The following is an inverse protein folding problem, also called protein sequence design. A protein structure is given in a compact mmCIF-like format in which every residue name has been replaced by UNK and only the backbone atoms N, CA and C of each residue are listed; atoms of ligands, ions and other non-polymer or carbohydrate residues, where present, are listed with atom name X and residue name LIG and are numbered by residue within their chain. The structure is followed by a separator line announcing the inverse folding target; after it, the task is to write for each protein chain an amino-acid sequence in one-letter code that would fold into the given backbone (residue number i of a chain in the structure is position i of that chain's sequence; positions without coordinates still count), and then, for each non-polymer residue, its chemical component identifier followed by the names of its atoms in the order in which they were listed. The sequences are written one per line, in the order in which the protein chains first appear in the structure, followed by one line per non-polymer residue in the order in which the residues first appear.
data_IF_868153416300
#
_entry.id   IF_868153416300
#
_cell.length_a   1.000
_cell.length_b   1.000
_cell.length_c   1.000
_cell.angle_alpha   90.00
_cell.angle_beta   90.00
_cell.angle_gamma   90.00
#
_symmetry.space_group_name_H-M   'P 1'
#
loop_
_entity.id
_entity.type
_entity.pdbx_description
1 polymer ?
#
# COMPACT_ATOMS: atom_id res chain seq x y z
N UNK A 1 24.61 66.01 7.19
CA UNK A 1 23.61 66.81 8.19
C UNK A 1 22.19 65.74 8.07
N UNK A 2 21.74 65.80 9.74
CA UNK A 2 20.14 65.54 10.26
C UNK A 2 19.88 64.14 9.59
N UNK A 3 19.55 63.42 10.67
CA UNK A 3 19.44 63.16 11.55
C UNK A 3 18.86 61.86 12.42
N UNK A 4 19.06 60.89 12.73
CA UNK A 4 18.03 59.85 13.43
C UNK A 4 17.22 60.80 14.63
N UNK A 5 15.42 60.06 14.96
CA UNK A 5 15.61 59.39 16.32
C UNK A 5 15.03 58.18 15.94
N UNK A 6 15.74 57.19 16.86
CA UNK A 6 15.41 56.35 18.25
C UNK A 6 14.34 55.71 18.81
N UNK A 7 14.85 54.35 18.69
CA UNK A 7 13.64 53.19 19.55
C UNK A 7 12.51 53.84 20.61
N UNK A 8 11.59 52.29 20.56
CA UNK A 8 11.29 51.98 21.56
C UNK A 8 11.26 50.75 22.25
N UNK A 9 11.42 50.42 23.21
CA UNK A 9 11.75 49.09 23.97
C UNK A 9 9.98 49.06 24.87
N UNK A 10 9.67 47.93 24.88
CA UNK A 10 8.28 47.44 25.83
C UNK A 10 8.85 45.92 26.41
N UNK A 11 8.74 46.17 27.38
CA UNK A 11 8.97 44.63 28.12
C UNK A 11 8.25 43.97 29.06
N UNK A 12 8.41 42.66 29.20
CA UNK A 12 7.71 41.69 29.55
C UNK A 12 6.77 42.17 31.14
N UNK A 13 5.78 41.68 31.20
CA UNK A 13 5.02 41.29 32.38
C UNK A 13 4.49 39.73 32.65
N UNK A 14 5.31 39.05 33.44
CA UNK A 14 4.41 37.90 33.85
C UNK A 14 3.43 37.23 34.94
N UNK A 15 2.24 37.09 34.95
CA UNK A 15 1.71 36.51 36.08
C UNK A 15 1.26 35.00 35.85
N UNK A 16 1.72 34.85 37.05
CA UNK A 16 1.56 33.09 37.35
C UNK A 16 0.51 33.21 38.30
N UNK A 17 -0.72 32.47 38.21
CA UNK A 17 -1.95 32.02 39.36
C UNK A 17 -1.60 30.44 39.42
N UNK A 18 -1.60 29.90 40.40
CA UNK A 18 -1.74 28.56 41.00
C UNK A 18 -2.70 28.46 41.89
N UNK A 19 -2.95 27.26 42.47
CA UNK A 19 -4.11 26.79 43.33
C UNK A 19 -5.18 26.47 42.83
N UNK A 20 -5.89 25.25 43.25
CA UNK A 20 -5.58 23.61 44.23
C UNK A 20 -6.13 22.64 43.79
N UNK A 21 -5.81 21.46 43.66
CA UNK A 21 -6.44 20.39 43.90
C UNK A 21 -7.81 20.21 44.84
N UNK A 22 -8.56 19.24 44.41
CA UNK A 22 -9.85 18.56 45.21
C UNK A 22 -9.78 17.10 44.56
N UNK A 23 -9.59 16.53 46.08
CA UNK A 23 -9.65 15.13 45.69
C UNK A 23 -11.20 15.00 46.55
N UNK A 24 -12.05 14.15 45.47
CA UNK A 24 -13.07 13.71 46.06
C UNK A 24 -13.56 12.08 46.14
N UNK A 25 -12.79 11.16 47.33
CA UNK A 25 -13.06 9.87 48.03
C UNK A 25 -14.90 9.34 47.71
N UNK A 26 -15.40 8.99 47.23
CA UNK A 26 -16.62 7.96 47.69
C UNK A 26 -16.18 6.43 47.78
N UNK A 27 -16.31 5.57 48.70
CA UNK A 27 -16.09 4.47 48.92
C UNK A 27 -17.70 3.90 49.01
N UNK A 28 -18.45 2.89 48.46
CA UNK A 28 -19.51 1.89 48.60
C UNK A 28 -19.27 0.72 47.93
N UNK A 29 -19.17 -0.42 48.36
CA UNK A 29 -19.30 -1.60 48.40
C UNK A 29 -20.63 -2.41 48.87
N UNK A 30 -20.75 -3.67 48.68
CA UNK A 30 -21.56 -3.70 47.17
C UNK A 30 -23.07 -4.34 47.52
N UNK A 31 -23.53 -4.65 46.81
CA UNK A 31 -24.82 -6.08 46.56
C UNK A 31 -24.91 -6.35 44.92
N UNK A 32 -25.35 -8.09 45.32
CA UNK A 32 -24.98 -8.71 44.14
C UNK A 32 -26.31 -8.89 43.25
N UNK A 33 -26.23 -9.17 41.96
CA UNK A 33 -27.08 -9.12 40.81
C UNK A 33 -26.39 -9.74 39.81
N UNK A 34 -26.71 -11.14 39.29
CA UNK A 34 -26.17 -12.10 38.25
C UNK A 34 -26.54 -11.69 37.39
N UNK A 35 -26.11 -11.64 36.28
CA UNK A 35 -26.27 -12.39 34.78
C UNK A 35 -25.12 -12.38 33.75
N UNK A 36 -25.00 -13.69 32.98
CA UNK A 36 -23.93 -13.71 32.49
C UNK A 36 -24.14 -12.98 31.10
N UNK A 37 -22.26 -12.84 30.75
CA UNK A 37 -21.90 -12.55 29.48
C UNK A 37 -20.60 -12.12 28.92
N UNK A 38 -19.25 -12.76 28.74
CA UNK A 38 -18.20 -11.85 28.21
C UNK A 38 -18.11 -11.59 27.48
N UNK A 39 -17.28 -10.56 27.17
CA UNK A 39 -16.62 -10.21 25.60
C UNK A 39 -16.15 -10.56 24.96
N UNK A 40 -16.19 -10.60 23.91
CA UNK A 40 -15.23 -11.33 22.79
C UNK A 40 -13.72 -10.62 22.79
N UNK A 41 -12.93 -11.38 23.24
CA UNK A 41 -11.30 -11.31 22.92
C UNK A 41 -10.89 -11.08 21.20
N UNK A 42 -10.69 -9.92 21.05
CA UNK A 42 -9.41 -9.95 19.46
C UNK A 42 -8.18 -10.47 19.67
N UNK A 43 -8.40 -11.83 19.65
CA UNK A 43 -6.90 -12.51 18.95
C UNK A 43 -6.20 -12.16 18.17
N UNK A 44 -5.09 -11.69 17.67
CA UNK A 44 -4.49 -11.29 16.74
C UNK A 44 -4.20 -12.37 15.87
N UNK A 45 -3.70 -12.71 14.75
CA UNK A 45 -3.86 -13.98 13.95
C UNK A 45 -1.94 -14.51 14.43
N UNK A 46 -2.20 -15.79 14.64
CA UNK A 46 -0.82 -16.52 14.41
C UNK A 46 0.06 -16.55 13.97
N UNK A 47 1.41 -16.96 14.32
CA UNK A 47 2.17 -17.01 12.95
C UNK A 47 2.42 -18.69 12.48
N UNK A 48 2.23 -18.84 10.86
CA UNK A 48 2.43 -20.11 10.34
C UNK A 48 3.51 -20.45 10.75
N UNK A 49 3.57 -21.89 11.56
CA UNK A 49 5.12 -22.68 11.68
C UNK A 49 5.75 -23.25 9.89
N UNK A 50 6.47 -23.70 10.04
CA UNK A 50 7.00 -24.11 8.74
C UNK A 50 7.15 -25.71 9.26
N UNK A 51 6.89 -26.31 8.12
CA UNK A 51 7.30 -27.62 7.95
C UNK A 51 7.33 -27.89 6.53
N UNK A 52 8.79 -27.95 5.92
CA UNK A 52 9.36 -28.23 4.82
C UNK A 52 8.95 -29.84 4.29
N UNK A 53 8.47 -30.38 3.68
CA UNK A 53 8.38 -31.52 2.66
C UNK A 53 9.14 -31.70 1.49
N UNK A 54 10.48 -32.00 1.80
CA UNK A 54 11.14 -33.01 0.65
C UNK A 54 10.69 -34.05 0.03
N UNK A 55 10.55 -34.12 -0.89
CA UNK A 55 10.02 -35.97 -1.73
C UNK A 55 11.42 -35.73 -3.13
N UNK A 56 12.03 -36.83 -2.23
CA UNK A 56 13.29 -37.35 -3.30
C UNK A 56 12.52 -38.47 -3.69
N UNK A 57 12.61 -38.90 -4.80
CA UNK A 57 12.00 -40.01 -5.31
C UNK A 57 13.18 -40.62 -6.22
N UNK A 58 13.55 -42.01 -5.43
CA UNK A 58 14.74 -42.62 -6.03
C UNK A 58 14.32 -44.03 -7.28
N UNK A 59 14.77 -44.57 -7.86
CA UNK A 59 14.60 -45.19 -8.99
C UNK A 59 14.18 -47.13 -8.40
N UNK A 60 13.56 -48.06 -9.14
CA UNK A 60 13.38 -49.28 -8.79
C UNK A 60 12.57 -49.97 -10.01
N UNK A 61 12.88 -50.74 -10.63
CA UNK A 61 12.52 -51.39 -11.97
C UNK A 61 11.51 -52.72 -11.50
N UNK A 62 10.96 -53.04 -12.16
CA UNK A 62 10.57 -54.99 -12.56
C UNK A 62 8.99 -55.11 -13.22
N UNK A 63 8.80 -55.34 -14.81
CA UNK A 63 7.61 -56.48 -15.14
C UNK A 63 6.54 -56.39 -14.59
N UNK A 64 5.73 -56.71 -15.71
CA UNK A 64 4.28 -57.05 -15.36
C UNK A 64 3.21 -56.73 -16.47
N UNK A 65 3.40 -57.27 -17.67
CA UNK A 65 2.31 -57.71 -19.04
C UNK A 65 2.08 -58.98 -19.48
N UNK A 66 0.82 -59.03 -20.30
CA UNK A 66 -0.08 -58.17 -21.01
C UNK A 66 -1.46 -58.13 -21.50
N UNK A 67 -2.00 -57.85 -22.20
CA UNK A 67 -3.37 -57.76 -22.99
C UNK A 67 -4.25 -57.58 -22.08
N UNK A 68 -5.35 -56.46 -23.05
CA UNK A 68 -5.50 -55.88 -24.27
C UNK A 68 -6.90 -54.89 -24.20
N UNK A 69 -7.53 -54.10 -24.80
CA UNK A 69 -7.60 -54.35 -26.78
C UNK A 69 -7.85 -52.85 -27.07
N UNK A 70 -7.96 -52.87 -28.06
CA UNK A 70 -8.21 -51.17 -28.92
C UNK A 70 -9.47 -51.84 -30.25
N UNK A 71 -10.33 -50.77 -30.24
CA UNK A 71 -11.24 -50.69 -31.38
C UNK A 71 -10.92 -48.77 -31.96
N UNK A 72 -10.86 -48.91 -33.39
CA UNK A 72 -10.23 -47.13 -33.62
C UNK A 72 -11.43 -46.59 -33.85
N UNK A 73 -11.40 -45.35 -33.39
CA UNK A 73 -11.92 -44.10 -34.59
C UNK A 73 -13.36 -43.84 -35.16
N UNK A 74 -13.23 -42.22 -34.77
CA UNK A 74 -14.41 -41.71 -35.59
C UNK A 74 -13.86 -40.48 -35.68
N UNK A 75 -13.12 -39.86 -36.93
CA UNK A 75 -12.92 -38.27 -36.46
C UNK A 75 -14.22 -37.22 -37.20
N UNK A 76 -14.55 -36.47 -36.09
CA UNK A 76 -15.08 -35.31 -36.24
C UNK A 76 -14.16 -34.01 -36.44
N UNK A 77 -14.06 -33.98 -37.61
CA UNK A 77 -13.44 -32.33 -37.98
C UNK A 77 -14.15 -31.18 -36.72
N UNK A 78 -13.55 -30.66 -36.24
CA UNK A 78 -14.00 -29.66 -35.20
C UNK A 78 -13.40 -28.41 -36.13
N UNK A 79 -14.49 -27.72 -36.72
CA UNK A 79 -14.73 -26.22 -37.23
C UNK A 79 -14.21 -25.41 -36.35
N UNK A 80 -12.76 -24.75 -36.94
CA UNK A 80 -11.78 -23.70 -36.19
C UNK A 80 -12.54 -22.23 -36.74
N UNK A 81 -14.05 -21.74 -36.37
CA UNK A 81 -14.27 -20.89 -36.46
C UNK A 81 -13.17 -19.64 -35.90
N UNK A 82 -12.79 -18.60 -36.36
CA UNK A 82 -11.65 -17.45 -35.46
C UNK A 82 -11.80 -16.94 -34.51
N UNK A 83 -11.28 -16.98 -33.22
CA UNK A 83 -12.02 -16.51 -32.07
C UNK A 83 -11.92 -15.35 -32.57
N UNK A 84 -12.53 -14.17 -32.22
CA UNK A 84 -12.74 -12.83 -32.68
C UNK A 84 -12.17 -12.22 -31.68
N UNK A 85 -11.02 -11.26 -31.81
CA UNK A 85 -10.46 -10.66 -30.78
C UNK A 85 -11.29 -9.56 -30.12
N UNK A 86 -11.80 -9.70 -29.16
CA UNK A 86 -12.90 -8.84 -28.40
C UNK A 86 -11.88 -7.41 -28.46
N UNK A 87 -12.49 -6.65 -29.14
CA UNK A 87 -12.15 -5.02 -29.30
C UNK A 87 -12.52 -4.42 -27.46
N UNK A 88 -11.19 -4.10 -27.25
CA UNK A 88 -11.21 -2.76 -26.10
C UNK A 88 -12.65 -1.69 -26.07
N UNK A 89 -13.26 -1.70 -25.38
CA UNK A 89 -13.97 -0.56 -25.92
C UNK A 89 -13.37 1.16 -25.86
N UNK A 90 -12.97 1.16 -27.35
CA UNK A 90 -12.47 2.13 -27.78
C UNK A 90 -13.20 3.87 -27.23
N UNK A 91 -14.57 3.55 -27.38
CA UNK A 91 -14.87 4.78 -27.58
C UNK A 91 -15.74 5.14 -26.29
N UNK A 92 -15.14 4.84 -24.97
CA UNK A 92 -16.07 5.35 -23.82
C UNK A 92 -14.30 6.71 -23.33
N UNK A 93 -14.60 7.19 -22.39
CA UNK A 93 -13.85 8.57 -22.31
C UNK A 93 -12.41 7.90 -21.38
N UNK A 94 -11.12 8.58 -21.55
CA UNK A 94 -10.35 8.34 -20.49
C UNK A 94 -10.70 8.55 -18.80
N UNK A 95 -10.08 7.94 -18.06
CA UNK A 95 -9.86 8.62 -16.70
C UNK A 95 -8.99 9.75 -16.33
N UNK A 96 -7.42 9.47 -16.85
CA UNK A 96 -7.04 10.90 -16.40
C UNK A 96 -7.02 12.49 -17.32
N UNK A 97 -7.72 12.13 -18.20
CA UNK A 97 -7.99 13.35 -18.70
C UNK A 97 -9.71 14.28 -17.89
N UNK A 98 -10.42 13.30 -17.62
CA UNK A 98 -11.67 13.56 -17.06
C UNK A 98 -11.15 14.08 -15.59
N UNK A 99 -9.76 13.58 -15.07
CA UNK A 99 -9.34 14.63 -13.40
C UNK A 99 -8.51 15.07 -13.68
N UNK A 100 -7.84 15.57 -15.10
CA UNK A 100 -6.41 16.33 -15.17
C UNK A 100 -6.58 18.21 -14.30
N UNK A 101 -7.38 18.43 -14.30
CA UNK A 101 -7.88 19.93 -13.57
C UNK A 101 -8.39 19.54 -11.95
N UNK A 102 -8.43 17.88 -11.57
CA UNK A 102 -8.40 17.77 -10.32
C UNK A 102 -7.36 16.87 -9.26
N UNK A 103 -6.62 15.99 -10.10
CA UNK A 103 -5.72 15.02 -9.89
C UNK A 103 -5.32 14.20 -10.62
N UNK A 104 -3.81 13.65 -10.92
CA UNK A 104 -3.25 12.52 -11.99
C UNK A 104 -3.80 11.53 -11.08
N UNK A 105 -4.51 10.37 -12.25
CA UNK A 105 -5.07 8.90 -12.41
C UNK A 105 -4.09 7.95 -12.43
N UNK A 106 -3.73 7.20 -11.57
CA UNK A 106 -2.76 5.94 -11.82
C UNK A 106 -3.46 4.65 -11.66
N UNK A 107 -2.59 3.58 -11.81
CA UNK A 107 -2.76 2.00 -11.58
C UNK A 107 -1.30 1.40 -11.01
N UNK A 108 -1.52 0.27 -10.68
CA UNK A 108 -0.55 -0.62 -10.56
C UNK A 108 -0.10 -1.62 -11.64
N UNK A 109 0.81 -2.04 -11.67
CA UNK A 109 1.33 -2.58 -13.28
C UNK A 109 2.42 -3.96 -12.47
N UNK A 110 2.20 -4.83 -13.42
CA UNK A 110 2.85 -6.38 -13.39
C UNK A 110 4.30 -5.71 -14.92
N UNK A 111 5.34 -6.07 -14.87
CA UNK A 111 5.95 -6.31 -16.11
C UNK A 111 5.61 -6.95 -17.72
N UNK A 112 4.46 -8.02 -17.45
CA UNK A 112 3.77 -8.82 -18.35
C UNK A 112 2.55 -7.67 -19.15
N UNK A 113 2.13 -6.73 -18.26
CA UNK A 113 1.31 -6.27 -18.76
C UNK A 113 1.58 -4.61 -19.35
N UNK A 114 2.60 -4.53 -19.42
CA UNK A 114 2.93 -3.27 -19.60
C UNK A 114 3.19 -4.25 -21.97
N UNK A 115 2.40 -5.36 -22.00
CA UNK A 115 1.98 -5.38 -23.40
C UNK A 115 0.11 -6.16 -23.65
N UNK A 116 0.05 -6.10 -24.73
CA UNK A 116 -1.71 -7.19 -24.50
C UNK A 116 -2.51 -6.27 -24.33
N UNK A 117 -4.10 -6.18 -23.97
CA UNK A 117 -4.97 -6.17 -23.64
C UNK A 117 -5.01 -5.15 -22.37
N UNK A 118 -4.42 -5.32 -21.27
CA UNK A 118 -4.05 -4.68 -20.33
C UNK A 118 -3.24 -3.20 -20.49
N UNK A 119 -2.31 -3.40 -21.40
CA UNK A 119 -0.93 -2.61 -21.98
C UNK A 119 -2.62 -1.59 -22.04
N UNK A 120 -2.82 -1.43 -23.36
CA UNK A 120 -4.38 -0.52 -23.68
C UNK A 120 -4.80 0.14 -22.99
N UNK A 121 -5.13 -0.27 -22.05
CA UNK A 121 -6.25 -0.35 -20.93
C UNK A 121 -5.53 0.75 -19.99
N UNK A 122 -4.47 0.48 -19.55
CA UNK A 122 -3.43 1.54 -18.71
C UNK A 122 -2.76 2.69 -19.54
N UNK A 123 -2.28 2.65 -21.06
CA UNK A 123 -2.14 3.86 -21.81
C UNK A 123 -3.96 4.53 -22.24
N UNK A 124 -4.63 3.44 -22.24
CA UNK A 124 -6.07 4.65 -22.69
C UNK A 124 -6.43 5.14 -21.18
N UNK A 125 -6.03 4.71 -19.76
CA UNK A 125 -7.35 5.35 -18.40
C UNK A 125 -5.99 5.86 -17.85
N UNK A 126 -4.71 5.98 -17.64
CA UNK A 126 -3.66 6.37 -16.93
C UNK A 126 -2.50 7.15 -16.95
N UNK A 127 -2.05 8.04 -16.22
CA UNK A 127 -0.75 8.82 -16.27
C UNK A 127 -0.15 8.72 -14.96
N UNK A 128 -0.11 8.01 -14.17
CA UNK A 128 0.76 7.36 -13.25
C UNK A 128 1.08 5.88 -13.31
N UNK A 129 2.12 5.13 -12.91
CA UNK A 129 2.32 3.34 -12.68
C UNK A 129 3.02 3.47 -11.02
N UNK A 130 2.47 2.39 -10.99
CA UNK A 130 3.47 1.95 -9.62
C UNK A 130 3.26 0.46 -9.99
N UNK A 131 4.82 -0.17 -9.81
CA UNK A 131 5.12 -1.67 -9.39
C UNK A 131 4.09 -2.45 -8.43
N UNK A 132 3.97 -3.30 -8.71
CA UNK A 132 2.78 -4.19 -7.76
C UNK A 132 4.04 -4.86 -6.83
N UNK A 133 5.22 -5.62 -7.53
CA UNK A 133 5.87 -6.19 -6.94
C UNK A 133 7.15 -6.09 -6.89
N UNK A 134 7.60 -5.66 -8.17
CA UNK A 134 9.04 -6.41 -9.07
C UNK A 134 9.98 -4.62 -8.26
N UNK A 135 9.16 -3.65 -7.37
CA UNK A 135 10.36 -2.64 -6.75
C UNK A 135 10.11 -3.25 -5.34
N UNK A 136 9.82 -3.94 -5.16
CA UNK A 136 9.96 -4.14 -3.17
C UNK A 136 10.79 -4.91 -3.17
N UNK A 137 11.71 -4.98 -2.15
CA UNK A 137 13.22 -4.98 -1.46
C UNK A 137 13.70 -6.76 -2.02
N UNK A 138 12.77 -7.44 -1.78
CA UNK A 138 13.43 -8.97 -1.95
C UNK A 138 13.59 -9.05 -3.29
N UNK A 139 12.73 -8.82 -4.66
CA UNK A 139 12.40 -8.26 -5.60
C UNK A 139 13.56 -7.76 -6.72
N UNK A 140 13.82 -6.44 -5.97
CA UNK A 140 14.89 -5.59 -6.14
C UNK A 140 16.13 -5.78 -5.64
N UNK A 141 16.62 -6.59 -4.21
CA UNK A 141 17.94 -6.40 -3.98
C UNK A 141 17.85 -7.82 -3.10
N UNK A 142 17.61 -9.14 -3.66
CA UNK A 142 17.41 -10.50 -3.19
C UNK A 142 18.83 -11.30 -2.47
N UNK A 143 19.59 -10.49 -2.40
CA UNK A 143 21.01 -11.04 -1.82
C UNK A 143 21.62 -9.51 -1.62
N UNK A 144 22.40 -9.57 -0.40
CA UNK A 144 23.25 -7.95 0.05
C UNK A 144 24.26 -7.80 -1.29
N UNK A 145 24.26 -6.58 -2.07
CA UNK A 145 24.77 -5.80 -2.98
C UNK A 145 24.61 -6.32 -4.23
N UNK A 146 23.70 -7.68 -4.05
CA UNK A 146 22.90 -8.01 -5.77
C UNK A 146 21.55 -7.22 -5.95
N UNK A 147 21.64 -6.63 -6.68
CA UNK A 147 20.66 -5.68 -7.80
C UNK A 147 19.83 -6.78 -8.28
N UNK A 148 18.42 -6.54 -9.03
CA UNK A 148 17.72 -6.75 -10.34
C UNK A 148 17.06 -6.38 -10.55
N UNK A 149 17.48 -5.22 -11.37
CA UNK A 149 16.65 -3.95 -12.20
C UNK A 149 15.95 -4.23 -13.40
N UNK A 150 15.92 -5.43 -13.93
CA UNK A 150 15.51 -6.03 -15.52
C UNK A 150 14.15 -5.86 -15.78
N UNK A 151 12.71 -6.11 -14.46
CA UNK A 151 11.76 -5.61 -13.98
C UNK A 151 11.42 -4.31 -14.02
N UNK A 152 12.06 -3.96 -12.72
CA UNK A 152 11.69 -2.45 -12.42
C UNK A 152 12.38 -1.48 -13.92
N UNK A 153 13.25 -1.50 -14.29
CA UNK A 153 13.72 -0.96 -15.51
C UNK A 153 12.27 -1.01 -16.64
N UNK A 154 11.81 -2.41 -16.94
CA UNK A 154 10.68 -2.65 -18.36
C UNK A 154 9.42 -1.68 -17.53
N UNK A 155 9.34 -1.69 -16.32
CA UNK A 155 7.91 -0.52 -16.30
C UNK A 155 8.24 0.79 -16.53
N UNK A 156 9.36 1.32 -15.99
CA UNK A 156 10.01 2.60 -15.88
C UNK A 156 10.11 3.02 -17.60
N UNK A 157 10.34 2.16 -18.25
CA UNK A 157 10.41 2.69 -19.88
C UNK A 157 9.44 2.43 -20.55
N UNK A 158 8.19 1.62 -20.21
CA UNK A 158 7.12 1.86 -20.70
C UNK A 158 6.55 2.66 -19.81
N UNK A 159 6.58 3.29 -19.16
CA UNK A 159 6.11 4.86 -18.64
C UNK A 159 6.42 5.74 -19.59
N UNK A 160 7.86 5.84 -19.86
CA UNK A 160 8.57 6.83 -20.33
C UNK A 160 7.54 6.76 -21.64
N UNK A 161 8.08 5.74 -22.21
CA UNK A 161 7.26 5.36 -23.41
C UNK A 161 6.03 6.07 -24.33
N UNK A 162 5.13 6.25 -22.82
CA UNK A 162 3.78 6.41 -23.12
C UNK A 162 3.62 7.90 -22.25
N UNK A 163 4.53 8.43 -21.69
CA UNK A 163 4.81 9.60 -21.12
C UNK A 163 3.49 9.19 -19.74
N UNK A 164 4.19 8.76 -18.85
CA UNK A 164 3.17 8.13 -17.77
C UNK A 164 4.44 8.76 -16.57
N UNK A 165 4.06 9.23 -15.67
CA UNK A 165 4.83 9.28 -14.48
C UNK A 165 4.27 8.01 -13.76
N UNK A 166 5.65 7.51 -12.44
CA UNK A 166 5.84 6.31 -12.23
C UNK A 166 5.97 6.62 -10.32
N UNK A 167 5.76 5.72 -9.58
CA UNK A 167 5.72 5.79 -7.98
C UNK A 167 6.50 4.81 -7.86
N UNK A 168 7.56 4.89 -6.70
CA UNK A 168 8.54 3.74 -6.57
C UNK A 168 7.81 3.32 -5.24
N UNK A 169 7.05 1.82 -5.56
CA UNK A 169 6.92 1.15 -4.20
C UNK A 169 7.81 -0.09 -3.95
N UNK A 170 8.31 -0.46 -3.11
CA UNK A 170 8.30 0.54 -1.51
C UNK A 170 9.65 0.36 -1.53
N UNK A 171 10.74 1.07 -0.51
CA UNK A 171 12.02 1.23 0.00
C UNK A 171 12.23 0.46 1.00
N UNK A 172 11.23 0.35 2.10
CA UNK A 172 11.16 -0.49 2.98
C UNK A 172 9.60 -0.92 3.88
N UNK A 173 9.84 -2.23 3.63
CA UNK A 173 8.47 -2.91 4.22
C UNK A 173 9.17 -4.24 5.18
N UNK A 174 8.20 -4.60 6.03
CA UNK A 174 8.25 -5.78 6.72
C UNK A 174 8.11 -6.91 6.15
N UNK A 175 7.67 -7.29 4.99
CA UNK A 175 7.40 -8.37 4.37
C UNK A 175 7.89 -8.45 2.72
N UNK A 176 7.82 -9.48 2.10
CA UNK A 176 8.63 -9.38 0.60
C UNK A 176 9.94 -8.21 1.04
N UNK A 177 11.12 -8.89 1.74
CA UNK A 177 12.17 -8.67 2.38
C UNK A 177 13.15 -9.56 2.34
N UNK A 178 14.44 -9.83 1.94
CA UNK A 178 15.21 -10.48 2.09
C UNK A 178 15.92 -10.53 3.18
N UNK A 179 16.25 -12.11 4.06
CA UNK A 179 16.43 -12.25 5.62
C UNK A 179 17.89 -11.71 5.53
N UNK A 180 18.33 -11.90 4.62
CA UNK A 180 19.96 -11.19 4.37
C UNK A 180 20.28 -9.69 5.17
N UNK A 181 18.74 -8.88 5.28
CA UNK A 181 19.08 -7.56 6.25
C UNK A 181 19.72 -7.52 7.59
N UNK A 182 18.48 -8.85 8.03
CA UNK A 182 18.03 -9.08 9.52
C UNK A 182 19.22 -10.25 10.12
N UNK A 183 20.27 -10.38 9.66
CA UNK A 183 21.30 -11.50 9.74
C UNK A 183 22.85 -11.28 10.17
N UNK A 184 23.42 -11.23 11.42
CA UNK A 184 24.87 -10.26 11.59
C UNK A 184 25.58 -11.49 10.60
N UNK A 185 26.91 -10.62 11.18
CA UNK A 185 28.17 -11.20 10.26
C UNK A 185 28.74 -12.56 10.53
N UNK A 186 27.67 -13.69 11.08
CA UNK A 186 28.27 -15.10 10.99
C UNK A 186 26.99 -15.81 10.40
N UNK A 187 25.73 -14.52 9.82
CA UNK A 187 24.62 -15.66 9.34
C UNK A 187 23.21 -15.30 10.06
N UNK A 188 23.45 -15.29 11.29
CA UNK A 188 22.51 -15.52 12.22
C UNK A 188 21.40 -14.40 12.49
N UNK A 189 19.69 -14.91 12.65
CA UNK A 189 18.93 -13.59 13.01
C UNK A 189 19.37 -12.89 14.11
N UNK A 190 19.28 -11.69 14.11
CA UNK A 190 19.83 -10.27 14.77
C UNK A 190 19.31 -9.96 15.63
N UNK A 191 17.89 -10.92 15.56
CA UNK A 191 16.89 -10.39 16.67
C UNK A 191 17.13 -11.09 18.04
N UNK A 192 17.76 -12.10 17.80
CA UNK A 192 17.81 -13.52 18.84
C UNK A 192 19.26 -13.11 19.72
N UNK A 193 19.93 -12.21 19.10
CA UNK A 193 21.34 -11.29 20.07
C UNK A 193 21.05 -10.79 21.34
N UNK A 194 21.32 -11.07 22.14
CA UNK A 194 21.62 -10.81 23.64
C UNK A 194 22.65 -10.36 24.21
N UNK A 195 23.88 -10.32 23.63
CA UNK A 195 24.75 -9.35 24.43
C UNK A 195 24.78 -7.73 23.76
N UNK A 196 24.61 -6.91 24.58
CA UNK A 196 24.39 -5.23 24.47
C UNK A 196 25.08 -4.76 23.43
N UNK A 197 26.09 -5.28 23.16
CA UNK A 197 27.43 -4.75 22.48
C UNK A 197 27.28 -5.29 20.71
N UNK A 198 27.01 -6.39 21.13
CA UNK A 198 26.37 -6.90 19.35
C UNK A 198 25.12 -6.96 19.01
N UNK A 199 24.27 -6.53 20.04
CA UNK A 199 22.90 -6.00 19.37
C UNK A 199 23.19 -4.39 19.09
N UNK A 200 24.20 -3.96 19.79
CA UNK A 200 24.02 -2.35 18.51
C UNK A 200 25.19 -2.29 17.35
N UNK A 201 25.90 -3.39 17.65
CA UNK A 201 27.03 -3.70 15.93
C UNK A 201 25.43 -4.07 15.35
N UNK A 202 24.65 -4.73 15.63
CA UNK A 202 23.74 -5.48 14.45
C UNK A 202 23.06 -4.24 13.86
N UNK A 203 22.26 -3.56 15.16
CA UNK A 203 21.29 -2.01 14.81
C UNK A 203 22.15 -1.41 13.88
N UNK A 204 23.97 -0.83 13.85
CA UNK A 204 24.60 -0.23 13.02
C UNK A 204 24.79 -0.97 11.73
N UNK A 205 25.06 -2.25 11.35
CA UNK A 205 24.98 -2.84 10.30
C UNK A 205 23.50 -3.00 9.52
N UNK A 206 22.52 -3.43 10.18
CA UNK A 206 21.39 -2.95 9.80
C UNK A 206 20.81 -1.69 8.95
N UNK A 207 21.40 -0.45 10.00
CA UNK A 207 21.18 0.48 9.25
C UNK A 207 22.26 1.30 8.05
N UNK A 208 23.55 0.73 8.07
CA UNK A 208 24.74 0.32 6.98
C UNK A 208 24.11 -0.08 5.39
N UNK A 209 23.38 -1.07 6.23
CA UNK A 209 22.64 -2.33 4.76
C UNK A 209 21.45 -1.02 4.34
N UNK A 210 20.29 -0.68 4.74
CA UNK A 210 19.79 0.11 4.79
C UNK A 210 19.79 1.62 3.89
N UNK A 211 20.62 1.98 4.16
CA UNK A 211 21.42 3.36 3.71
C UNK A 211 22.00 2.93 2.32
N UNK A 212 22.66 1.91 2.56
CA UNK A 212 23.29 1.48 0.65
C UNK A 212 21.87 1.22 -0.37
N UNK A 213 20.83 0.38 0.56
CA UNK A 213 19.54 -0.20 -0.06
C UNK A 213 18.85 0.96 -1.03
N UNK A 214 18.54 2.07 -0.10
CA UNK A 214 17.64 3.05 -0.05
C UNK A 214 18.81 4.10 -1.66
N UNK A 215 20.08 4.67 -1.16
CA UNK A 215 20.74 4.87 -2.01
C UNK A 215 20.59 4.67 -3.42
N UNK A 216 21.24 3.27 -3.79
CA UNK A 216 21.46 2.66 -4.77
C UNK A 216 20.04 2.64 -5.66
N UNK A 217 19.16 2.50 -5.26
CA UNK A 217 17.85 2.16 -5.49
C UNK A 217 17.34 3.66 -6.14
N UNK A 218 17.56 4.73 -5.17
CA UNK A 218 16.67 6.09 -5.30
C UNK A 218 18.19 6.79 -6.75
N UNK A 219 19.13 6.62 -6.27
CA UNK A 219 20.58 6.91 -7.08
C UNK A 219 20.10 6.52 -8.30
N UNK A 220 19.67 5.11 -8.59
CA UNK A 220 19.26 4.69 -10.21
C UNK A 220 18.12 5.54 -11.14
N UNK A 221 16.85 5.87 -10.40
CA UNK A 221 15.70 6.58 -11.02
C UNK A 221 15.32 7.35 -10.11
N UNK A 222 16.15 8.48 -9.51
CA UNK A 222 15.74 9.70 -9.09
C UNK A 222 15.40 10.96 -10.53
N UNK A 223 15.72 10.22 -11.39
CA UNK A 223 15.92 11.32 -12.86
C UNK A 223 14.51 10.46 -13.55
N UNK A 224 14.02 9.74 -13.28
CA UNK A 224 12.34 9.07 -13.44
C UNK A 224 11.40 9.06 -12.62
N UNK A 225 11.61 9.25 -11.48
CA UNK A 225 10.73 8.51 -10.66
C UNK A 225 10.65 10.22 -8.99
N UNK A 226 10.17 10.75 -9.38
CA UNK A 226 9.86 11.84 -8.12
C UNK A 226 9.01 11.47 -7.14
N UNK A 227 8.12 10.77 -6.90
CA UNK A 227 7.23 9.68 -5.75
C UNK A 227 7.77 8.31 -4.88
N UNK A 228 7.77 8.41 -4.08
CA UNK A 228 8.38 7.50 -3.46
C UNK A 228 8.13 6.93 -2.06
N UNK A 229 7.02 5.66 -1.97
CA UNK A 229 6.66 4.91 -0.63
C UNK A 229 8.92 4.56 0.09
N UNK A 230 8.52 5.48 1.25
CA UNK A 230 10.13 5.31 1.64
C UNK A 230 9.62 4.37 2.67
N UNK A 231 8.92 4.16 3.45
CA UNK A 231 8.17 2.57 4.11
C UNK A 231 6.92 2.80 4.05
N UNK A 232 6.24 1.68 4.21
CA UNK A 232 5.05 1.05 4.49
C UNK A 232 4.57 0.10 5.20
N UNK A 233 3.79 0.92 5.97
CA UNK A 233 3.04 -0.23 6.75
C UNK A 233 3.99 -0.22 8.67
N UNK A 234 4.07 0.21 8.73
CA UNK A 234 5.27 0.37 10.18
C UNK A 234 4.13 0.48 11.39
N UNK A 235 2.91 1.26 11.18
CA UNK A 235 1.92 0.88 12.49
C UNK A 235 1.20 -0.27 12.27
N UNK A 236 0.70 -1.00 13.50
CA UNK A 236 0.14 -2.41 13.92
C UNK A 236 -0.83 -1.79 15.49
N UNK A 237 -1.73 -1.78 15.29
CA UNK A 237 -2.82 -0.80 16.39
C UNK A 237 -2.79 -2.42 17.13
N UNK A 238 -2.94 -2.32 18.61
CA UNK A 238 -2.88 -2.85 19.88
C UNK A 238 -1.86 -3.15 20.19
N UNK A 239 -0.80 -3.29 19.60
CA UNK A 239 0.81 -3.77 20.56
C UNK A 239 1.08 -2.17 21.09
N UNK A 240 1.92 -2.04 22.33
CA UNK A 240 1.80 -1.45 23.52
C UNK A 240 2.37 0.16 23.04
N UNK A 241 3.18 0.40 21.88
CA UNK A 241 3.72 1.69 21.37
C UNK A 241 3.03 1.89 20.18
N UNK A 242 2.05 1.20 19.12
CA UNK A 242 1.36 1.38 18.38
C UNK A 242 2.39 0.59 16.90
N UNK A 243 3.72 0.33 17.08
CA UNK A 243 4.47 0.26 16.34
C UNK A 243 4.85 -1.26 15.93
N UNK A 244 4.66 -1.78 14.54
CA UNK A 244 4.46 -3.08 13.95
C UNK A 244 5.84 -3.72 14.60
N UNK A 245 5.95 -4.74 15.11
CA UNK A 245 7.25 -5.38 15.96
C UNK A 245 7.38 -6.28 14.60
N UNK A 246 8.32 -5.62 13.65
CA UNK A 246 8.80 -6.32 12.54
C UNK A 246 10.55 -6.31 13.03
N UNK A 247 11.23 -6.95 12.15
CA UNK A 247 13.02 -6.76 12.67
C UNK A 247 12.86 -5.77 12.36
N UNK A 248 12.57 -4.31 11.73
CA UNK A 248 13.15 -3.42 11.57
C UNK A 248 12.87 -2.85 12.56
N UNK A 249 12.22 -2.92 13.62
CA UNK A 249 11.67 -2.10 14.72
C UNK A 249 12.41 -2.62 15.92
N UNK A 250 12.74 -4.53 15.64
CA UNK A 250 13.00 -4.80 16.96
C UNK A 250 14.46 -4.74 17.07
N UNK A 251 15.43 -4.22 16.06
CA UNK A 251 16.48 -4.72 16.01
C UNK A 251 16.80 -2.91 15.78
N UNK A 252 16.29 -2.04 15.31
CA UNK A 252 16.78 -0.19 15.66
C UNK A 252 15.69 0.64 15.62
N UNK A 253 14.19 0.25 17.00
CA UNK A 253 13.40 1.21 16.86
C UNK A 253 13.06 1.71 15.57
N UNK A 254 12.84 3.17 16.24
CA UNK A 254 12.61 4.27 15.02
C UNK A 254 13.31 4.71 13.67
N UNK A 255 14.84 4.01 14.09
CA UNK A 255 16.29 5.07 13.44
C UNK A 255 16.18 4.55 12.42
N UNK A 256 15.24 2.84 12.03
CA UNK A 256 15.98 2.76 10.46
C UNK A 256 14.44 3.50 9.54
N UNK A 257 13.34 4.16 10.01
CA UNK A 257 12.57 5.38 9.34
C UNK A 257 13.79 6.27 8.84
N UNK A 258 14.13 7.13 10.07
CA UNK A 258 14.91 8.46 9.91
C UNK A 258 15.83 8.10 9.03
N UNK A 259 16.61 6.85 9.22
CA UNK A 259 17.36 6.53 8.34
C UNK A 259 17.22 6.41 6.69
N UNK A 260 16.08 5.90 6.65
CA UNK A 260 15.59 5.66 5.40
C UNK A 260 14.92 7.01 4.23
N UNK A 261 14.10 7.77 5.60
CA UNK A 261 13.40 9.43 4.76
C UNK A 261 15.23 10.11 4.41
N UNK A 262 16.01 10.11 5.02
CA UNK A 262 17.62 10.32 5.07
C UNK A 262 18.29 10.46 3.90
N UNK A 263 18.33 9.43 3.67
CA UNK A 263 18.82 8.30 2.81
C UNK A 263 18.34 8.65 1.17
N UNK A 264 16.67 8.90 1.66
CA UNK A 264 16.03 8.73 0.07
C UNK A 264 16.02 10.39 -0.28
N UNK A 265 16.07 11.31 0.64
CA UNK A 265 16.14 12.61 0.80
C UNK A 265 17.42 13.13 -0.13
N UNK A 266 19.07 12.68 0.29
CA UNK A 266 19.68 13.16 0.03
C UNK A 266 20.24 12.04 -1.49
N UNK A 267 19.96 11.39 -1.45
CA UNK A 267 20.09 10.60 -3.04
C UNK A 267 19.21 11.16 -4.20
N UNK A 268 17.65 11.73 -3.70
CA UNK A 268 16.47 12.04 -4.62
C UNK A 268 16.69 13.42 -5.03
N UNK A 269 17.85 13.93 -3.82
CA UNK A 269 17.58 15.79 -4.22
C UNK A 269 16.57 16.49 -3.74
N UNK A 270 15.91 17.61 -3.88
CA UNK A 270 14.53 18.09 -3.28
C UNK A 270 13.73 17.97 -4.03
N UNK A 271 13.54 17.69 -5.25
CA UNK A 271 12.42 17.48 -6.12
C UNK A 271 11.75 15.63 -5.81
N UNK A 272 12.29 15.32 -5.38
CA UNK A 272 11.63 13.58 -4.52
C UNK A 272 10.67 14.30 -3.54
N UNK A 273 9.47 13.43 -3.82
CA UNK A 273 8.67 13.37 -2.48
C UNK A 273 8.46 12.23 -1.93
N UNK A 274 8.71 12.75 -0.34
CA UNK A 274 9.14 11.06 0.26
C UNK A 274 7.65 10.47 1.04
N UNK A 275 7.08 9.48 0.58
CA UNK A 275 5.86 9.48 1.47
C UNK A 275 5.72 7.81 2.70
N UNK A 276 5.33 8.33 3.18
CA UNK A 276 4.77 7.10 4.69
C UNK A 276 3.72 6.63 4.04
N UNK A 277 3.63 4.95 3.74
CA UNK A 277 2.33 4.70 3.24
C UNK A 277 1.82 3.53 4.27
N UNK A 278 0.69 3.19 4.39
CA UNK A 278 -0.33 2.35 4.92
C UNK A 278 -1.79 1.75 4.99
N UNK A 279 -2.17 0.92 5.55
CA UNK A 279 -3.78 0.73 5.34
C UNK A 279 -4.18 1.16 6.22
N UNK A 280 -5.58 1.39 6.07
CA UNK A 280 -6.45 1.36 7.23
C UNK A 280 -6.21 2.64 7.82
N UNK A 281 -5.70 4.06 7.31
CA UNK A 281 -5.78 5.32 7.94
C UNK A 281 -6.98 5.90 8.09
N UNK A 282 -7.52 5.16 7.51
CA UNK A 282 -9.28 5.71 8.16
C UNK A 282 -9.90 5.61 9.26
N UNK A 283 -9.07 4.56 9.96
CA UNK A 283 -9.43 3.89 11.08
C UNK A 283 -8.66 5.09 12.32
N UNK A 284 -9.51 5.46 13.03
CA UNK A 284 -9.09 6.60 13.97
C UNK A 284 -8.14 6.05 14.96
N UNK A 285 -7.74 5.09 15.17
CA UNK A 285 -6.57 4.62 16.25
C UNK A 285 -5.58 4.08 15.31
N UNK A 286 -5.31 3.69 13.94
CA UNK A 286 -4.25 3.99 13.53
C UNK A 286 -3.94 4.57 13.07
N UNK A 287 -4.83 5.66 12.30
CA UNK A 287 -4.93 6.95 11.69
C UNK A 287 -4.32 7.89 12.75
N UNK A 288 -4.50 8.02 14.77
CA UNK A 288 -3.77 8.58 15.23
C UNK A 288 -2.66 8.54 15.91
N UNK A 289 -1.99 6.97 15.69
CA UNK A 289 -0.71 6.58 16.41
C UNK A 289 0.16 6.83 14.78
N UNK A 290 0.20 7.00 13.68
CA UNK A 290 0.52 7.04 12.14
C UNK A 290 0.64 8.33 12.52
N UNK A 291 -0.54 9.47 12.42
CA UNK A 291 -0.31 10.76 12.85
C UNK A 291 0.90 11.70 13.68
N UNK A 292 0.67 11.01 15.03
CA UNK A 292 1.67 11.05 16.00
C UNK A 292 2.97 10.48 15.77
N UNK A 293 2.86 8.83 15.39
CA UNK A 293 4.80 9.40 14.49
C UNK A 293 5.40 10.32 13.61
N UNK A 294 4.37 10.33 12.62
CA UNK A 294 4.90 11.32 11.26
C UNK A 294 5.37 12.77 11.58
N UNK A 295 4.57 13.29 12.87
CA UNK A 295 5.06 14.09 13.41
C UNK A 295 5.89 14.41 14.48
N UNK A 296 6.23 13.47 15.19
CA UNK A 296 7.64 13.61 15.98
C UNK A 296 8.58 13.34 14.98
N UNK A 297 8.40 12.58 13.97
CA UNK A 297 9.67 12.45 13.27
C UNK A 297 9.70 13.93 12.51
N UNK A 298 8.84 14.47 12.06
CA UNK A 298 8.37 16.04 11.74
C UNK A 298 9.69 17.01 12.45
N UNK A 299 9.18 16.53 14.08
CA UNK A 299 9.74 17.69 15.00
C UNK A 299 11.36 17.21 15.14
N UNK A 300 11.77 15.99 14.54
CA UNK A 300 13.25 15.80 14.50
C UNK A 300 13.91 16.18 12.64
N UNK A 301 12.98 16.63 12.78
CA UNK A 301 13.41 17.23 11.30
C UNK A 301 14.03 16.11 9.93
N UNK A 302 12.93 14.50 9.98
CA UNK A 302 12.65 13.82 8.93
C UNK A 302 12.39 14.55 8.22
N UNK A 303 13.31 14.40 6.49
CA UNK A 303 11.87 14.73 5.73
C UNK A 303 10.96 14.24 4.80
N UNK A 304 10.00 14.03 5.57
CA UNK A 304 8.41 13.58 5.30
C UNK A 304 8.21 14.68 4.37
N UNK A 305 7.60 14.42 3.16
CA UNK A 305 6.83 15.67 2.22
C UNK A 305 4.69 15.36 2.25
N UNK A 306 4.93 13.63 2.83
CA UNK A 306 3.48 13.08 3.02
C UNK A 306 3.19 12.04 3.10
N UNK A 307 1.53 11.06 3.23
CA UNK A 307 1.27 10.21 3.47
C UNK A 307 0.72 9.53 2.40
N UNK A 308 0.84 8.47 2.33
CA UNK A 308 0.23 7.13 1.50
C UNK A 308 -0.71 6.98 1.99
N UNK A 309 -2.10 6.74 1.75
CA UNK A 309 -3.42 5.77 2.03
C UNK A 309 -4.12 5.15 0.99
N UNK A 310 -3.21 3.75 1.45
CA UNK A 310 -3.30 2.58 0.75
C UNK A 310 -5.15 2.35 0.10
N UNK A 311 -5.61 2.57 1.12
CA UNK A 311 -7.31 1.92 0.65
C UNK A 311 -8.00 1.35 -0.59
N UNK A 312 -7.28 0.28 0.02
CA UNK A 312 -7.70 -1.28 -0.12
C UNK A 312 -9.18 -1.14 1.26
N UNK A 313 -10.55 -1.17 0.34
CA UNK A 313 -11.94 -1.20 1.06
C UNK A 313 -12.74 -1.70 0.77
N UNK A 314 -13.78 -2.42 1.39
CA UNK A 314 -14.76 -2.97 0.83
C UNK A 314 -16.31 -2.03 0.31
N UNK A 315 -16.92 -2.81 0.14
CA UNK A 315 -18.48 -2.29 -0.87
C UNK A 315 -19.08 -1.63 0.65
N UNK A 316 -18.91 -2.09 1.88
CA UNK A 316 -19.60 -1.67 2.66
C UNK A 316 -19.18 -0.36 3.83
N UNK A 317 -17.57 -0.69 3.90
CA UNK A 317 -16.27 0.16 5.02
C UNK A 317 -15.65 0.41 4.48
N UNK A 318 -14.38 1.18 5.08
CA UNK A 318 -15.06 2.34 5.80
C UNK A 318 -16.28 3.37 5.06
N UNK A 319 -16.46 4.40 5.97
CA UNK A 319 -17.32 5.71 5.63
C UNK A 319 -16.36 6.29 4.71
N UNK A 320 -16.80 7.20 3.92
CA UNK A 320 -16.28 8.26 2.89
C UNK A 320 -15.43 9.27 3.71
N UNK A 321 -16.25 9.59 4.77
CA UNK A 321 -16.11 10.69 5.51
C UNK A 321 -14.76 9.86 6.30
N UNK A 322 -14.65 9.03 6.73
CA UNK A 322 -13.45 8.66 8.10
C UNK A 322 -12.28 8.38 6.99
N UNK A 323 -12.45 8.42 5.47
CA UNK A 323 -10.86 8.63 4.47
C UNK A 323 -10.50 9.94 4.40
N UNK A 324 -11.90 10.74 4.23
CA UNK A 324 -11.63 12.14 4.21
C UNK A 324 -11.33 12.70 5.67
N UNK A 325 -11.67 12.60 6.15
CA UNK A 325 -11.03 13.07 8.06
C UNK A 325 -9.50 12.14 8.21
N UNK A 326 -9.16 11.41 7.72
CA UNK A 326 -7.80 10.96 7.75
C UNK A 326 -6.69 11.90 6.96
N UNK A 327 -7.47 12.73 5.43
CA UNK A 327 -6.46 13.14 4.90
C UNK A 327 -6.53 14.54 5.13
N UNK A 328 -7.60 15.22 5.75
CA UNK A 328 -7.43 16.15 6.25
C UNK A 328 -6.95 16.22 7.42
N UNK A 329 -6.41 15.30 8.27
CA UNK A 329 -5.49 15.39 9.90
C UNK A 329 -4.06 15.60 9.23
N UNK A 330 -3.77 14.33 8.12
CA UNK A 330 -2.33 14.43 7.77
C UNK A 330 -1.62 16.15 6.66
N UNK A 331 -2.98 16.72 6.43
CA UNK A 331 -3.08 18.17 5.83
C UNK A 331 -2.84 19.28 6.93
N UNK A 332 -3.29 18.77 7.92
CA UNK A 332 -2.95 19.80 9.08
C UNK A 332 -1.50 19.90 9.74
N UNK A 333 -0.57 19.07 9.37
CA UNK A 333 0.72 18.57 8.80
C UNK A 333 1.63 19.74 8.26
N UNK A 334 0.74 20.21 7.20
CA UNK A 334 1.51 20.84 6.29
C UNK A 334 1.88 19.69 5.24
N UNK A 335 1.33 18.20 5.40
CA UNK A 335 2.07 17.45 4.23
C UNK A 335 1.07 17.20 3.13
N UNK A 336 1.77 16.54 2.14
CA UNK A 336 1.02 16.14 0.86
C UNK A 336 -0.06 14.51 1.18
N UNK A 337 -1.13 14.77 0.48
CA UNK A 337 -1.70 13.08 0.56
C UNK A 337 -2.20 12.33 -0.52
N UNK A 338 -1.55 11.21 -0.71
CA UNK A 338 -2.05 10.47 -1.77
C UNK A 338 -3.33 9.23 -1.33
N UNK A 339 -3.68 8.66 -2.75
CA UNK A 339 -4.25 7.32 -2.24
C UNK A 339 -3.87 6.71 -3.42
N UNK A 340 -3.25 5.41 -3.04
CA UNK A 340 -2.10 4.72 -3.45
C UNK A 340 -2.34 3.35 -4.16
N UNK A 341 -3.61 2.37 -3.39
CA UNK A 341 -3.50 1.18 -3.69
C UNK A 341 -5.23 1.24 -3.51
N UNK A 342 -5.83 1.71 -4.20
CA UNK A 342 -6.98 1.93 -4.29
C UNK A 342 -7.98 1.06 -4.87
N UNK A 343 -8.37 -0.14 -3.94
CA UNK A 343 -9.29 -1.14 -4.21
C UNK A 343 -10.59 -1.77 -3.63
N UNK A 344 -11.56 -2.22 -4.14
CA UNK A 344 -13.10 -1.65 -3.63
C UNK A 344 -13.53 -3.72 -3.11
N UNK A 345 -13.10 -4.44 -2.80
CA UNK A 345 -13.55 -5.69 -2.27
C UNK A 345 -15.08 -5.30 -2.58
N UNK A 346 -15.73 -6.73 -3.07
CA UNK A 346 -17.08 -7.07 -2.98
C UNK A 346 -17.53 -7.45 -1.61
N UNK A 347 -16.86 -8.17 -1.02
CA UNK A 347 -17.44 -8.66 0.07
C UNK A 347 -16.61 -8.20 1.56
N UNK A 348 -17.28 -7.89 2.57
CA UNK A 348 -17.31 -7.52 3.55
C UNK A 348 -16.00 -8.17 4.14
N UNK A 349 -14.82 -7.33 5.10
CA UNK A 349 -14.26 -8.39 5.83
C UNK A 349 -13.80 -9.76 6.35
N UNK A 350 -15.35 -9.57 7.21
CA UNK A 350 -15.63 -11.11 7.82
C UNK A 350 -16.07 -12.09 6.52
N UNK A 351 -16.32 -12.05 5.30
CA UNK A 351 -17.13 -12.79 4.51
C UNK A 351 -15.68 -13.25 3.94
N UNK A 352 -16.32 -15.28 3.59
CA UNK A 352 -15.06 -15.60 2.96
C UNK A 352 -16.04 -16.78 2.17
N UNK A 353 -16.97 -16.23 1.85
CA UNK A 353 -18.10 -17.02 0.53
C UNK A 353 -17.32 -16.76 -0.76
N UNK A 354 -17.69 -16.94 -2.11
CA UNK A 354 -17.59 -16.65 -2.87
C UNK A 354 -18.87 -16.98 -3.98
N UNK A 355 -19.05 -15.35 -4.61
CA UNK A 355 -20.27 -15.58 -5.75
C UNK A 355 -20.01 -15.95 -6.78
N UNK A 356 -18.71 -16.66 -6.81
CA UNK A 356 -18.75 -17.50 -8.60
C UNK A 356 -18.30 -16.09 -9.30
N UNK A 357 -18.59 -16.78 -11.38
CA UNK A 357 -18.29 -16.03 -11.58
C UNK A 357 -19.45 -15.41 -12.06
N UNK A 358 -20.56 -15.68 -11.89
CA UNK A 358 -22.13 -14.68 -12.13
C UNK A 358 -22.45 -14.13 -11.05
N UNK A 359 -21.51 -12.72 -11.05
CA UNK A 359 -21.45 -11.77 -10.00
C UNK A 359 -23.33 -11.11 -9.59
N UNK A 360 -23.97 -10.64 -8.85
CA UNK A 360 -24.87 -10.00 -8.27
C UNK A 360 -24.95 -8.75 -8.65
N UNK A 361 -25.61 -8.64 -9.93
CA UNK A 361 -26.12 -6.61 -10.17
C UNK A 361 -25.92 -5.89 -9.07
N UNK A 362 -27.08 -6.41 -7.85
CA UNK A 362 -27.17 -5.29 -6.83
C UNK A 362 -25.55 -5.18 -6.32
N UNK A 363 -24.65 -5.84 -5.93
CA UNK A 363 -23.61 -6.00 -5.37
C UNK A 363 -22.70 -4.90 -6.35
N UNK A 364 -22.52 -5.26 -7.72
CA UNK A 364 -21.92 -4.67 -8.98
C UNK A 364 -22.71 -2.43 -9.08
N UNK A 365 -24.06 -2.38 -8.67
CA UNK A 365 -24.21 -1.39 -8.25
C UNK A 365 -23.51 -0.91 -6.90
N UNK A 366 -23.93 -1.23 -6.16
CA UNK A 366 -23.41 -0.56 -4.19
C UNK A 366 -22.15 -0.47 -4.19
N UNK A 367 -21.20 -1.08 -5.39
CA UNK A 367 -19.70 -1.23 -5.60
C UNK A 367 -19.89 0.69 -6.36
N UNK A 368 -21.02 0.74 -6.94
CA UNK A 368 -20.82 1.96 -8.25
C UNK A 368 -20.95 2.83 -7.18
N UNK A 369 -21.67 2.94 -6.34
CA UNK A 369 -22.47 4.26 -6.15
C UNK A 369 -21.91 4.28 -4.48
N UNK A 370 -20.93 3.65 -3.79
CA UNK A 370 -19.68 3.81 -3.61
C UNK A 370 -18.23 4.26 -4.24
N UNK A 371 -17.77 3.89 -5.10
CA UNK A 371 -16.83 4.52 -6.29
C UNK A 371 -17.28 5.67 -6.37
N UNK A 372 -18.41 5.95 -6.88
CA UNK A 372 -19.37 7.30 -7.14
C UNK A 372 -19.01 8.52 -5.79
N UNK A 373 -19.67 8.15 -4.83
CA UNK A 373 -19.61 9.22 -3.58
C UNK A 373 -17.85 9.27 -3.29
N UNK A 374 -17.11 8.15 -3.70
CA UNK A 374 -15.77 8.09 -2.89
C UNK A 374 -14.89 9.62 -3.81
N UNK A 375 -15.28 9.13 -5.37
CA UNK A 375 -14.22 9.87 -6.02
C UNK A 375 -15.01 11.63 -6.15
N UNK A 376 -15.98 11.75 -5.70
CA UNK A 376 -16.55 13.48 -5.41
C UNK A 376 -16.34 13.66 -4.30
N UNK A 377 -15.90 12.83 -3.12
CA UNK A 377 -15.22 13.48 -2.00
C UNK A 377 -13.85 13.44 -2.41
N UNK A 378 -12.83 12.70 -3.03
CA UNK A 378 -11.94 13.24 -3.40
C UNK A 378 -11.61 14.54 -4.49
N UNK A 379 -12.35 14.74 -5.56
CA UNK A 379 -12.81 15.87 -6.10
C UNK A 379 -12.52 16.92 -5.23
N UNK A 380 -13.77 17.24 -4.09
CA UNK A 380 -13.79 18.15 -2.88
C UNK A 380 -13.08 18.39 -2.24
N UNK A 381 -11.69 17.48 -2.10
CA UNK A 381 -10.55 17.60 -1.45
C UNK A 381 -9.14 17.75 -2.04
N UNK A 382 -8.91 18.12 -3.23
CA UNK A 382 -7.76 18.20 -4.47
C UNK A 382 -6.59 19.12 -4.18
N UNK A 383 -7.20 20.36 -3.19
CA UNK A 383 -6.10 20.87 -2.42
C UNK A 383 -4.94 20.31 -1.59
N UNK A 384 -5.54 19.07 -1.16
CA UNK A 384 -4.81 18.60 -0.37
C UNK A 384 -4.58 16.71 -0.57
N UNK A 385 -5.21 16.46 -1.57
CA UNK A 385 -4.73 15.19 -2.54
C UNK A 385 -3.99 15.26 -3.96
N UNK A 386 -3.51 15.00 -3.72
CA UNK A 386 -2.02 15.12 -4.96
C UNK A 386 -2.27 13.74 -5.79
N UNK A 387 -3.24 13.11 -6.05
CA UNK A 387 -3.52 11.77 -6.79
C UNK A 387 -3.73 10.45 -6.42
N UNK A 388 -4.96 9.95 -7.15
CA UNK A 388 -5.28 8.37 -6.86
C UNK A 388 -4.80 7.35 -7.93
N UNK A 389 -4.60 6.69 -6.96
CA UNK A 389 -3.89 5.43 -7.79
C UNK A 389 -4.41 3.95 -7.51
N UNK A 390 -4.63 3.36 -8.45
CA UNK A 390 -5.82 2.15 -8.06
C UNK A 390 -4.84 0.61 -7.92
N UNK A 391 -4.97 0.10 -7.02
CA UNK A 391 -4.09 -1.76 -7.07
C UNK A 391 -5.05 -2.57 -8.54
N UNK A 392 -4.34 -2.03 -9.17
CA UNK A 392 -4.43 -2.59 -10.67
C UNK A 392 -5.51 -1.86 -11.68
N UNK A 393 -5.99 -2.55 -12.44
CA UNK A 393 -6.36 -2.02 -13.93
C UNK A 393 -7.86 -2.29 -14.13
N UNK A 394 -7.99 -4.05 -14.17
CA UNK A 394 -9.12 -4.73 -14.40
C UNK A 394 -8.96 -5.96 -13.43
N UNK A 395 -10.30 -6.62 -13.21
CA UNK A 395 -10.75 -7.18 -12.45
C UNK A 395 -9.96 -9.29 -12.98
N UNK A 396 -9.39 -8.94 -14.07
CA UNK A 396 -8.54 -10.24 -14.54
C UNK A 396 -7.00 -10.37 -13.62
N UNK A 397 -6.83 -9.17 -12.88
CA UNK A 397 -5.42 -9.14 -12.10
C UNK A 397 -5.87 -8.13 -11.11
N UNK A 398 -5.30 -9.10 -9.57
CA UNK A 398 -5.88 -8.38 -8.45
C UNK A 398 -5.48 -9.53 -7.27
N UNK A 399 -5.22 -9.02 -6.60
CA UNK A 399 -4.79 -9.73 -5.10
C UNK A 399 -5.45 -10.39 -4.27
N UNK A 400 -6.92 -9.41 -4.64
CA UNK A 400 -8.30 -9.49 -3.63
C UNK A 400 -8.84 -11.22 -4.19
N UNK A 401 -8.25 -11.83 -5.24
CA UNK A 401 -8.50 -13.18 -5.46
C UNK A 401 -8.05 -13.88 -5.02
N UNK A 402 -6.65 -14.11 -4.61
CA UNK A 402 -5.89 -15.05 -3.82
C UNK A 402 -6.08 -14.65 -2.05
N UNK A 403 -6.28 -13.54 -1.81
CA UNK A 403 -6.35 -12.66 -0.31
C UNK A 403 -7.55 -12.28 0.31
N UNK A 404 -8.15 -12.70 0.98
CA UNK A 404 -7.70 -13.55 2.22
C UNK A 404 -8.01 -15.01 2.32
N UNK A 405 -8.40 -15.35 1.28
CA UNK A 405 -8.83 -16.94 0.68
C UNK A 405 -9.25 -16.61 -1.18
N UNK A 406 -8.69 -17.80 -1.57
CA UNK A 406 -9.30 -17.92 -3.44
C UNK A 406 -10.43 -17.71 -3.62
N UNK A 407 -11.24 -16.96 -4.17
CA UNK A 407 -12.19 -16.44 -4.37
C UNK A 407 -12.65 -15.34 -5.64
N UNK A 408 -13.49 -15.47 -6.47
CA UNK A 408 -13.76 -14.51 -7.23
C UNK A 408 -14.38 -13.21 -6.78
N UNK A 409 -13.64 -11.93 -6.88
CA UNK A 409 -13.71 -10.87 -6.24
C UNK A 409 -13.91 -9.80 -7.48
N UNK A 410 -14.36 -8.20 -7.43
CA UNK A 410 -14.32 -7.63 -8.52
C UNK A 410 -14.01 -6.52 -7.99
N UNK A 411 -13.17 -5.75 -7.92
CA UNK A 411 -12.79 -4.85 -6.86
C UNK A 411 -12.24 -3.42 -7.52
N UNK A 412 -12.14 -3.60 -8.83
CA UNK A 412 -11.45 -2.79 -9.71
C UNK A 412 -12.74 -1.79 -10.58
N UNK A 413 -12.26 -0.91 -11.71
CA UNK A 413 -13.10 -0.33 -12.74
C UNK A 413 -13.58 -1.08 -13.81
N UNK A 414 -12.87 -2.37 -14.20
CA UNK A 414 -13.32 -3.04 -15.19
C UNK A 414 -13.08 -4.79 -15.25
N UNK A 415 -13.82 -5.05 -16.04
CA UNK A 415 -14.28 -6.67 -15.79
C UNK A 415 -13.31 -7.32 -16.44
N UNK A 416 -12.95 -8.67 -16.26
CA UNK A 416 -12.23 -9.45 -16.92
C UNK A 416 -12.12 -9.81 -18.40
N UNK A 417 -12.91 -9.37 -18.79
CA UNK A 417 -12.87 -9.00 -20.36
C UNK A 417 -12.59 -7.46 -20.89
N UNK A 418 -11.97 -6.15 -19.76
CA UNK A 418 -11.45 -5.33 -19.95
C UNK A 418 -12.65 -4.51 -20.61
N UNK A 419 -13.73 -4.41 -19.76
CA UNK A 419 -15.31 -3.87 -20.32
C UNK A 419 -15.53 -2.70 -19.12
N UNK A 420 -15.81 -1.42 -19.21
CA UNK A 420 -16.31 -0.39 -18.12
C UNK A 420 -17.34 -1.52 -17.07
N UNK A 421 -16.98 -1.63 -16.09
CA UNK A 421 -18.07 -1.66 -15.38
C UNK A 421 -19.28 -0.58 -15.00
N UNK A 422 -20.32 -1.35 -14.15
CA UNK A 422 -20.65 0.57 -13.12
C UNK A 422 -20.12 1.01 -12.78
N UNK A 423 -19.17 0.40 -11.70
CA UNK A 423 -18.34 1.40 -11.31
C UNK A 423 -17.75 2.53 -11.88
N UNK A 424 -16.90 2.54 -13.09
CA UNK A 424 -16.85 3.10 -13.99
C UNK A 424 -17.23 4.15 -14.41
N UNK A 425 -18.46 3.88 -14.83
CA UNK A 425 -19.54 4.79 -14.97
C UNK A 425 -20.08 5.73 -14.37
N UNK A 426 -19.68 5.07 -12.91
CA UNK A 426 -20.38 6.37 -11.42
C UNK A 426 -19.15 7.02 -11.59
N UNK A 427 -17.51 6.54 -11.33
CA UNK A 427 -16.52 7.63 -11.75
C UNK A 427 -16.66 8.61 -12.41
N UNK A 428 -16.70 8.40 -14.20
CA UNK A 428 -17.01 9.28 -14.83
C UNK A 428 -18.27 10.50 -14.76
N UNK A 429 -18.91 9.55 -13.99
CA UNK A 429 -19.99 10.36 -13.38
C UNK A 429 -20.16 12.00 -12.63
N UNK A 430 -19.19 10.99 -11.47
CA UNK A 430 -18.12 11.92 -10.40
C UNK A 430 -17.54 12.49 -11.21
N UNK A 431 -16.59 12.75 -11.61
CA UNK A 431 -15.76 13.62 -12.48
C UNK A 431 -16.76 14.92 -13.32
N UNK A 432 -17.42 14.64 -13.91
CA UNK A 432 -18.25 15.14 -14.64
C UNK A 432 -19.53 16.06 -13.85
N UNK A 433 -19.78 15.93 -12.42
CA UNK A 433 -20.54 16.81 -11.58
C UNK A 433 -19.98 18.01 -11.45
N UNK A 434 -20.71 19.35 -10.83
CA UNK A 434 -20.56 20.70 -10.49
C UNK A 434 -20.36 19.73 -8.89
N UNK A 435 -18.93 20.89 -8.06
CA UNK A 435 -18.65 20.77 -7.48
C UNK A 435 -19.53 21.23 -5.85
#
# INVERSE_FOLDING_TARGET
MHRMPKRGRWAATAVAAAVAASVVVLLILPQMGSRDKPPAESQAPGKPGEEAAELRGDSGASNGKPNAESPAGTNQTASTEPQAQQSLAQDIPSLHELFEEDFPIGAAIEPNQTNGPSSELLKKHVRWLVAENVMKPDAIQPSEGQFIWTNADRIVEFAKENNMQVRFHTLVWHTQVGAWFFQDAEGKPMVDETDPKRQEANKKLLLERLDTHVRTIVGRYKDEITSWDVVNEVIEPGVPDGMRASEWYKIAGTDYIETAFRAAREAGGPEAKLYINDYGTDNPVKRDLLFQLVKDLLEQGVPIDGVGHQTHIDIYGPSVDSIIASIRKFAELGLDNLVTELDMSIYAWNDRSDYGQDLPQDILNLQADRYGELFKAFRQNKDILSGVVFWGIADDHTWLHGFPVARTNAPLLFDRQHQPKPAFWAVVKAARSEL
#
